data_IF_570926093799
#
_entry.id   IF_570926093799
#
_cell.length_a   1.000
_cell.length_b   1.000
_cell.length_c   1.000
_cell.angle_alpha   90.00
_cell.angle_beta   90.00
_cell.angle_gamma   90.00
#
_symmetry.space_group_name_H-M   'P 1'
#
loop_
_entity.id
_entity.type
_entity.pdbx_description
1 polymer ?
#
# COMPACT_ATOMS: atom_id res chain seq x y z
N UNK A 1 23.16 -11.70 -18.58
CA UNK A 1 22.13 -11.74 -17.78
C UNK A 1 21.05 -12.22 -19.12
N UNK A 2 21.05 -12.54 -19.34
CA UNK A 2 19.66 -13.30 -20.18
C UNK A 2 18.37 -13.44 -19.65
N UNK A 3 18.40 -13.46 -18.78
CA UNK A 3 17.43 -13.82 -17.74
C UNK A 3 16.59 -12.75 -17.68
N UNK A 4 17.73 -11.76 -17.24
CA UNK A 4 16.60 -10.59 -16.84
C UNK A 4 15.81 -9.51 -17.95
N UNK A 5 16.76 -9.76 -19.07
CA UNK A 5 16.01 -9.55 -20.53
C UNK A 5 14.76 -10.47 -20.68
N UNK A 6 14.72 -11.74 -20.37
CA UNK A 6 13.39 -12.24 -20.88
C UNK A 6 12.36 -11.35 -20.27
N UNK A 7 12.80 -11.71 -18.49
CA UNK A 7 11.94 -11.47 -17.57
C UNK A 7 11.46 -9.70 -17.92
N UNK A 8 12.23 -8.95 -18.58
CA UNK A 8 11.36 -8.06 -18.62
C UNK A 8 10.27 -7.47 -20.12
N UNK A 9 11.13 -8.80 -20.75
CA UNK A 9 10.02 -8.49 -22.14
C UNK A 9 8.62 -9.18 -21.43
N UNK A 10 8.53 -10.24 -20.53
CA UNK A 10 7.54 -10.89 -20.44
C UNK A 10 6.62 -9.89 -19.36
N UNK A 11 7.16 -9.21 -18.35
CA UNK A 11 6.48 -8.77 -17.75
C UNK A 11 6.19 -7.29 -18.23
N UNK A 12 7.36 -6.85 -18.72
CA UNK A 12 6.97 -5.12 -18.69
C UNK A 12 7.09 -4.42 -17.51
N UNK A 13 7.64 -4.61 -16.36
CA UNK A 13 7.87 -3.86 -15.25
C UNK A 13 9.35 -3.61 -14.92
N UNK A 14 9.67 -2.82 -14.26
CA UNK A 14 10.86 -2.89 -13.90
C UNK A 14 10.92 -2.89 -12.31
N UNK A 15 10.12 -3.61 -11.52
CA UNK A 15 9.86 -3.96 -10.07
C UNK A 15 10.68 -2.64 -8.98
N UNK A 16 10.62 -1.80 -8.99
CA UNK A 16 10.95 -1.20 -8.19
C UNK A 16 10.15 -1.24 -6.88
N UNK A 17 10.65 -2.03 -5.73
CA UNK A 17 9.66 -2.78 -4.36
C UNK A 17 9.79 -2.31 -3.16
N UNK A 18 9.29 -1.58 -2.63
CA UNK A 18 9.88 -1.29 -1.02
C UNK A 18 9.12 -2.13 -0.26
N UNK A 19 9.63 -3.38 0.80
CA UNK A 19 8.75 -4.32 1.73
C UNK A 19 9.23 -3.54 3.01
N UNK A 20 8.51 -3.96 3.83
CA UNK A 20 8.25 -3.81 5.14
C UNK A 20 7.35 -4.24 6.13
N UNK A 21 7.06 -3.24 7.15
CA UNK A 21 6.14 -3.57 7.85
C UNK A 21 5.60 -2.53 8.53
N UNK A 22 4.06 -2.17 8.47
CA UNK A 22 3.75 -0.75 8.92
C UNK A 22 2.24 -1.27 9.52
N UNK A 23 1.84 0.06 9.70
CA UNK A 23 -0.07 -0.10 10.15
C UNK A 23 -0.36 0.35 9.25
N UNK A 24 -1.88 -0.39 8.50
CA UNK A 24 -2.76 -0.09 7.44
C UNK A 24 -3.93 0.55 8.04
N UNK A 25 -3.97 2.02 7.25
CA UNK A 25 -4.48 2.93 7.86
C UNK A 25 -5.50 3.40 6.67
N UNK A 26 -6.53 4.30 6.84
CA UNK A 26 -7.56 4.90 5.61
C UNK A 26 -7.48 4.09 4.65
N UNK A 27 -8.54 3.21 4.80
CA UNK A 27 -8.66 2.06 3.32
C UNK A 27 -10.54 2.60 3.17
N UNK A 28 -10.27 2.73 1.78
CA UNK A 28 -11.39 4.00 1.32
C UNK A 28 -11.59 3.28 -0.61
N UNK A 29 -12.17 3.98 -0.71
CA UNK A 29 -12.60 3.44 -2.36
C UNK A 29 -12.61 5.01 -2.93
N UNK A 30 -11.96 5.47 -3.97
CA UNK A 30 -11.45 6.55 -4.39
C UNK A 30 -12.41 6.78 -5.75
N UNK A 31 -12.77 8.02 -6.43
CA UNK A 31 -13.32 7.89 -7.07
C UNK A 31 -13.12 9.05 -8.21
N UNK A 32 -12.40 8.51 -8.90
CA UNK A 32 -11.76 10.33 -9.60
C UNK A 32 -12.54 10.82 -10.10
N UNK A 33 -11.88 12.21 -9.88
CA UNK A 33 -12.71 13.26 -10.63
C UNK A 33 -13.10 13.19 -11.99
N UNK A 34 -11.57 11.96 -13.01
CA UNK A 34 -12.12 12.05 -14.06
C UNK A 34 -13.58 11.58 -14.77
N UNK A 35 -14.12 11.83 -16.12
CA UNK A 35 -15.18 11.83 -16.31
C UNK A 35 -15.42 10.12 -17.01
N UNK A 36 -14.04 9.28 -16.63
CA UNK A 36 -14.77 8.00 -17.34
C UNK A 36 -15.48 7.29 -15.77
N UNK A 37 -16.49 6.45 -16.08
CA UNK A 37 -16.77 5.93 -14.83
C UNK A 37 -16.56 4.61 -15.00
N UNK A 38 -16.35 4.15 -13.57
CA UNK A 38 -16.37 2.25 -13.62
C UNK A 38 -14.48 2.55 -13.24
N UNK A 39 -14.02 3.76 -12.88
CA UNK A 39 -12.30 4.19 -12.34
C UNK A 39 -12.09 4.27 -10.87
N UNK A 40 -13.07 3.37 -10.08
CA UNK A 40 -12.90 3.91 -8.97
C UNK A 40 -12.27 2.61 -8.31
N UNK A 41 -11.05 3.07 -7.37
CA UNK A 41 -10.40 1.90 -6.79
C UNK A 41 -10.16 1.82 -5.60
N UNK A 42 -9.51 1.20 -4.89
CA UNK A 42 -9.60 0.53 -3.43
C UNK A 42 -8.13 1.21 -3.22
N UNK A 43 -7.98 2.60 -2.27
CA UNK A 43 -6.72 3.01 -1.78
C UNK A 43 -6.59 2.40 -0.15
N UNK A 44 -5.04 2.93 0.20
CA UNK A 44 -5.10 3.14 1.99
C UNK A 44 -3.92 3.52 2.34
N UNK A 45 -3.67 3.93 3.20
CA UNK A 45 -2.40 4.43 3.48
C UNK A 45 -1.59 3.23 4.35
N UNK A 46 -0.04 3.39 4.42
CA UNK A 46 0.90 2.58 5.14
C UNK A 46 1.83 2.99 5.75
N UNK A 47 1.49 3.23 7.02
CA UNK A 47 2.42 4.00 7.53
C UNK A 47 3.59 2.71 8.20
N UNK A 48 5.07 3.16 7.01
CA UNK A 48 5.86 2.38 7.48
C UNK A 48 6.66 1.87 8.76
N UNK A 49 7.27 1.53 9.57
CA UNK A 49 7.98 1.53 10.21
C UNK A 49 9.63 1.68 9.71
N UNK A 50 10.27 2.53 10.79
CA UNK A 50 11.63 2.52 10.47
C UNK A 50 12.28 2.76 10.98
N UNK A 51 13.44 2.37 11.04
CA UNK A 51 14.76 2.71 12.60
C UNK A 51 15.03 1.48 13.11
N UNK A 52 15.35 1.69 14.52
CA UNK A 52 15.34 0.61 15.51
C UNK A 52 14.38 0.43 16.25
N UNK A 53 13.94 -0.85 16.58
CA UNK A 53 12.57 -1.36 17.51
C UNK A 53 12.54 -0.28 18.81
N UNK A 54 13.60 0.43 18.98
CA UNK A 54 13.87 1.32 20.26
C UNK A 54 13.41 2.60 19.95
N UNK A 55 13.93 2.88 18.56
CA UNK A 55 12.99 4.23 18.31
C UNK A 55 12.88 4.42 16.70
N UNK A 56 11.18 4.45 16.82
CA UNK A 56 10.96 3.91 15.93
C UNK A 56 10.18 5.45 14.91
N UNK A 57 10.76 5.25 13.57
CA UNK A 57 10.02 6.66 12.74
C UNK A 57 8.64 6.08 11.71
N UNK A 58 8.39 6.86 10.98
CA UNK A 58 7.49 6.06 10.26
C UNK A 58 7.18 7.11 9.04
N UNK A 59 7.10 5.89 7.88
CA UNK A 59 7.15 6.73 6.85
C UNK A 59 5.82 6.34 5.99
N UNK A 60 4.66 7.32 5.80
CA UNK A 60 3.50 7.19 5.10
C UNK A 60 3.51 7.37 3.86
N UNK A 61 3.13 5.31 3.10
CA UNK A 61 2.82 5.80 1.93
C UNK A 61 1.47 5.71 1.32
N UNK A 62 0.73 6.34 0.98
CA UNK A 62 -0.49 6.64 -0.07
C UNK A 62 -0.50 5.82 -1.28
N UNK A 63 -1.06 4.25 -1.09
CA UNK A 63 -0.90 3.11 -2.01
C UNK A 63 -2.62 3.17 -2.56
N UNK A 64 -2.35 2.77 -3.93
CA UNK A 64 -3.37 2.36 -4.56
C UNK A 64 -3.26 0.49 -4.66
N UNK A 65 -4.26 0.39 -3.90
CA UNK A 65 -4.26 -1.53 -4.18
C UNK A 65 -4.33 -2.26 -5.41
N UNK A 66 -2.96 -2.73 -5.32
CA UNK A 66 -3.13 -3.27 -6.89
C UNK A 66 -3.08 -4.69 -6.92
N UNK A 67 -3.99 -5.34 -7.69
CA UNK A 67 -3.81 -7.07 -8.30
C UNK A 67 -5.29 -7.47 -7.38
N UNK A 68 -5.99 -8.81 -7.66
CA UNK A 68 -6.94 -9.22 -6.65
C UNK A 68 -6.58 -9.64 -5.06
N UNK A 69 -5.48 -10.45 -5.38
CA UNK A 69 -5.08 -10.62 -4.44
C UNK A 69 -4.80 -9.68 -2.80
N UNK A 70 -4.33 -8.71 -3.54
CA UNK A 70 -4.02 -7.50 -2.27
C UNK A 70 -5.33 -6.67 -2.26
N UNK A 71 -6.21 -7.02 -3.09
CA UNK A 71 -7.79 -6.48 -2.28
C UNK A 71 -8.57 -7.06 -2.11
N UNK A 72 -8.45 -8.44 -2.33
CA UNK A 72 -8.81 -9.23 -1.29
C UNK A 72 -8.78 -8.83 0.13
N UNK A 73 -7.18 -8.73 0.87
CA UNK A 73 -6.62 -8.66 1.97
C UNK A 73 -7.08 -7.74 2.23
N UNK A 74 -7.09 -6.55 1.95
CA UNK A 74 -7.40 -5.36 2.30
C UNK A 74 -9.00 -4.91 2.42
N UNK A 75 -9.64 -5.25 1.23
CA UNK A 75 -10.99 -5.57 1.81
C UNK A 75 -11.30 -6.67 3.30
N UNK A 76 -10.85 -7.12 3.00
CA UNK A 76 -10.91 -7.96 4.73
C UNK A 76 -10.28 -7.24 5.59
N UNK A 77 -9.30 -6.70 5.68
CA UNK A 77 -9.23 -5.63 7.11
C UNK A 77 -9.72 -4.53 7.14
N UNK A 78 -10.65 -4.33 6.22
CA UNK A 78 -11.58 -2.65 6.13
C UNK A 78 -11.87 -2.30 7.35
N UNK A 79 -12.69 -4.09 8.13
CA UNK A 79 -13.30 -3.13 9.05
C UNK A 79 -13.20 -3.07 10.32
N UNK A 80 -11.74 -3.75 10.64
CA UNK A 80 -10.64 -3.92 11.57
C UNK A 80 -10.45 -2.03 11.22
N UNK A 81 -9.58 -1.71 10.42
CA UNK A 81 -8.96 -0.72 9.81
C UNK A 81 -10.11 0.87 10.43
N UNK A 82 -11.34 0.49 10.13
CA UNK A 82 -12.33 1.45 10.45
C UNK A 82 -12.72 1.57 12.30
N UNK A 83 -12.54 0.50 12.56
CA UNK A 83 -12.95 0.71 13.79
C UNK A 83 -11.82 0.52 14.63
N UNK A 84 -10.86 1.32 14.05
CA UNK A 84 -9.08 1.88 14.67
C UNK A 84 -8.65 1.03 15.46
N UNK A 85 -9.08 -0.30 15.32
CA UNK A 85 -7.61 -1.45 15.74
C UNK A 85 -6.59 -1.30 14.99
N UNK A 86 -5.55 -1.30 15.50
CA UNK A 86 -4.51 -1.60 15.38
C UNK A 86 -4.43 -2.92 14.65
N UNK A 87 -4.13 -2.42 13.30
CA UNK A 87 -3.52 -3.14 12.06
C UNK A 87 -2.54 -3.38 11.43
N UNK A 88 -1.39 -3.91 11.69
CA UNK A 88 -0.06 -4.22 11.02
C UNK A 88 0.00 -5.52 9.88
N UNK A 89 0.91 -4.78 8.80
CA UNK A 89 1.04 -5.57 7.76
C UNK A 89 2.40 -5.72 7.70
N UNK A 90 2.61 -6.82 6.69
CA UNK A 90 4.11 -7.09 5.83
C UNK A 90 3.66 -6.63 4.82
N UNK A 91 4.04 -5.73 3.72
CA UNK A 91 3.85 -5.19 2.92
C UNK A 91 4.73 -5.32 1.19
N UNK A 92 4.54 -5.33 0.18
CA UNK A 92 5.39 -5.26 -0.72
C UNK A 92 4.71 -3.63 -1.61
N UNK A 93 5.47 -2.58 -1.49
CA UNK A 93 4.50 -1.71 -2.24
C UNK A 93 5.67 -1.15 -3.69
N UNK A 94 4.83 -0.94 -4.75
CA UNK A 94 5.86 -0.95 -6.01
C UNK A 94 5.97 0.26 -6.30
N UNK A 95 6.27 0.71 -7.21
CA UNK A 95 6.57 2.17 -8.08
C UNK A 95 6.53 3.57 -7.88
N UNK A 96 7.29 3.50 -6.47
CA UNK A 96 6.89 4.78 -5.31
C UNK A 96 7.72 5.98 -5.84
N UNK A 97 6.89 6.79 -5.85
CA UNK A 97 7.17 8.17 -6.60
C UNK A 97 7.06 9.39 -4.90
N UNK A 98 7.40 10.59 -5.35
CA UNK A 98 6.94 11.55 -4.13
C UNK A 98 6.21 12.61 -5.01
N UNK A 99 4.99 12.90 -4.47
CA UNK A 99 4.09 13.76 -5.15
C UNK A 99 3.79 15.02 -4.57
N UNK A 100 4.23 16.77 -4.97
CA UNK A 100 4.30 17.63 -4.36
C UNK A 100 2.74 17.77 -4.58
N UNK A 101 2.16 18.70 -3.64
CA UNK A 101 0.77 19.19 -3.43
C UNK A 101 0.70 20.48 -2.59
N UNK A 102 -0.43 21.13 -2.70
CA UNK A 102 -0.09 22.41 -1.95
C UNK A 102 -1.38 22.70 -0.68
N UNK A 103 -1.33 22.43 0.82
CA UNK A 103 -2.59 22.42 1.39
C UNK A 103 -3.56 23.97 1.09
N UNK A 104 -4.68 23.32 0.90
CA UNK A 104 -5.62 24.31 0.40
C UNK A 104 -6.24 24.81 2.06
N UNK A 105 -6.34 24.01 2.88
CA UNK A 105 -7.08 24.34 3.55
C UNK A 105 -6.27 24.23 5.33
N UNK A 106 -7.04 24.70 6.50
CA UNK A 106 -6.27 24.74 7.52
C UNK A 106 -5.17 25.36 7.70
N UNK A 107 -4.14 25.14 8.72
CA UNK A 107 -2.84 25.75 9.66
C UNK A 107 -1.81 26.10 8.58
N UNK A 108 -2.06 25.30 7.51
CA UNK A 108 -0.95 24.93 6.56
C UNK A 108 -1.48 25.33 5.45
N UNK A 109 -2.55 26.10 5.31
CA UNK A 109 -3.06 26.63 3.92
C UNK A 109 -1.93 27.20 3.29
N UNK A 110 -1.67 27.36 1.98
CA UNK A 110 -0.72 27.68 0.68
C UNK A 110 0.67 27.13 1.09
N UNK A 111 0.77 26.01 1.98
CA UNK A 111 2.25 25.66 2.54
C UNK A 111 2.49 24.45 1.41
N UNK A 112 3.54 23.97 0.95
CA UNK A 112 4.03 22.59 0.50
C UNK A 112 3.91 21.86 0.69
N UNK A 113 3.33 20.53 0.34
CA UNK A 113 3.47 19.26 0.90
C UNK A 113 4.06 18.20 0.44
N UNK A 114 4.57 17.24 0.48
CA UNK A 114 5.16 15.86 0.00
C UNK A 114 4.02 14.93 0.44
N UNK A 115 3.92 13.93 -1.17
CA UNK A 115 3.08 12.64 -0.57
C UNK A 115 3.39 11.47 -1.16
N UNK A 116 4.12 10.26 -1.01
CA UNK A 116 5.06 9.34 -0.95
C UNK A 116 3.82 8.32 -1.91
N UNK A 117 3.49 7.98 -3.31
CA UNK A 117 2.34 7.25 -3.63
C UNK A 117 3.07 6.38 -4.08
N UNK A 118 2.31 4.99 -4.31
CA UNK A 118 2.64 3.68 -4.94
C UNK A 118 1.58 2.66 -5.00
N UNK A 119 1.84 1.62 -4.87
CA UNK A 119 0.87 0.55 -5.53
C UNK A 119 1.29 -0.14 -4.39
N UNK A 120 0.27 -0.83 -3.75
CA UNK A 120 0.32 -2.08 -2.67
C UNK A 120 -0.13 -3.38 -3.41
N UNK A 121 0.90 -3.98 -3.26
CA UNK A 121 1.22 -5.38 -4.33
C UNK A 121 0.27 -6.59 -3.45
N UNK A 122 1.16 -6.39 -2.43
CA UNK A 122 0.93 -7.98 -1.65
C UNK A 122 1.22 -7.69 0.11
N UNK A 123 0.18 -8.08 0.57
CA UNK A 123 -0.09 -7.81 2.07
C UNK A 123 0.62 -8.92 2.72
N UNK A 124 1.73 -9.33 2.98
CA UNK A 124 2.23 -11.08 3.02
C UNK A 124 1.96 -11.40 4.77
N UNK A 125 1.54 -10.92 5.59
CA UNK A 125 0.86 -10.92 6.77
C UNK A 125 0.22 -10.17 7.34
N UNK A 126 -0.84 -9.85 8.33
CA UNK A 126 -1.43 -9.12 9.24
C UNK A 126 -1.77 -9.35 10.60
N UNK A 127 -1.52 -8.40 11.46
CA UNK A 127 -2.15 -8.85 13.02
C UNK A 127 -2.83 -7.33 13.32
N UNK A 128 -4.32 -7.99 13.45
CA UNK A 128 -5.02 -7.45 14.36
C UNK A 128 -4.94 -7.21 15.80
N UNK A 129 -4.44 -5.99 16.43
CA UNK A 129 -4.35 -5.88 17.93
C UNK A 129 -3.52 -6.95 18.50
N UNK A 130 -2.80 -7.47 17.66
CA UNK A 130 -1.57 -8.41 18.27
C UNK A 130 -2.09 -10.03 17.99
N UNK A 131 -3.13 -9.93 17.08
CA UNK A 131 -3.53 -11.37 17.35
C UNK A 131 -3.04 -11.72 15.35
N UNK A 132 -2.34 -13.07 15.01
CA UNK A 132 -2.12 -12.90 13.48
C UNK A 132 -3.20 -13.30 13.12
N UNK A 133 -3.77 -12.74 11.78
CA UNK A 133 -5.03 -13.33 10.94
C UNK A 133 -4.79 -13.66 9.43
N UNK A 134 -5.65 -14.99 9.41
CA UNK A 134 -5.15 -15.72 8.31
C UNK A 134 -5.75 -14.85 7.42
N UNK A 135 -4.97 -14.80 5.83
CA UNK A 135 -5.04 -13.93 4.98
C UNK A 135 -6.14 -14.74 3.95
N UNK A 136 -7.29 -13.38 3.03
CA UNK A 136 -8.12 -14.43 1.83
C UNK A 136 -7.34 -13.64 0.99
N UNK A 137 -6.44 -14.62 0.57
CA UNK A 137 -5.41 -14.36 -0.22
C UNK A 137 -4.82 -16.02 -1.04
N UNK A 138 -4.07 -16.37 -2.04
CA UNK A 138 -3.86 -17.49 -2.28
C UNK A 138 -3.09 -17.91 -1.60
N UNK A 139 -2.52 -19.22 -0.90
CA UNK A 139 -1.56 -19.41 -0.67
C UNK A 139 -0.45 -19.55 -0.95
N UNK A 140 -0.22 -19.85 -2.37
CA UNK A 140 0.42 -20.74 -3.22
C UNK A 140 1.37 -19.36 -4.10
N UNK A 141 1.18 -17.99 -4.17
CA UNK A 141 1.27 -17.32 -4.65
C UNK A 141 2.38 -16.29 -4.23
N UNK A 142 2.89 -17.03 -3.49
CA UNK A 142 4.60 -16.59 -2.78
C UNK A 142 5.12 -15.68 -3.45
N UNK A 143 5.27 -16.16 -4.55
CA UNK A 143 6.14 -15.67 -5.86
C UNK A 143 5.91 -14.78 -6.80
N UNK A 144 4.71 -14.93 -7.05
CA UNK A 144 3.66 -14.06 -8.33
C UNK A 144 3.50 -13.13 -7.89
N UNK A 145 4.08 -12.04 -7.09
CA UNK A 145 2.99 -10.90 -6.87
C UNK A 145 2.56 -10.17 -7.93
N UNK A 146 2.61 -9.86 -9.53
CA UNK A 146 2.12 -8.92 -9.96
C UNK A 146 1.34 -9.65 -11.55
#
# INVERSE_FOLDING_TARGET
MSEQSRQLNESSYFDLHVEGVGYLNRVRTVKPKSKKKGQEFLACTVSAMRGSTDDVGYTKFDCRVSGSDAQKVVRQLEADVTAQKKVIIGFRIADIYPELFTFENGERQGQAGVSIKGRLLRVKFAKVDGESIALAQSSSDSETDR
#
